data_IF_152564132904
#
_entry.id   IF_152564132904
#
_cell.length_a   1.000
_cell.length_b   1.000
_cell.length_c   1.000
_cell.angle_alpha   90.00
_cell.angle_beta   90.00
_cell.angle_gamma   90.00
#
_symmetry.space_group_name_H-M   'P 1'
#
loop_
_entity.id
_entity.type
_entity.pdbx_description
1 polymer ?
#
# COMPACT_ATOMS: atom_id res chain seq x y z
N UNK A 1 -21.03 3.28 -11.03
CA UNK A 1 -20.37 4.32 -9.88
C UNK A 1 -20.31 4.06 -8.80
N UNK A 2 -21.47 3.98 -7.71
CA UNK A 2 -20.91 3.68 -6.12
C UNK A 2 -20.02 1.98 -6.43
N UNK A 3 -20.31 1.31 -7.33
CA UNK A 3 -19.61 -0.26 -7.00
C UNK A 3 -18.24 -0.44 -7.86
N UNK A 4 -18.32 0.85 -8.69
CA UNK A 4 -17.19 1.03 -9.38
C UNK A 4 -15.91 1.53 -8.36
N UNK A 5 -16.61 2.68 -7.83
CA UNK A 5 -15.63 3.44 -6.37
C UNK A 5 -15.44 2.41 -5.14
N UNK A 6 -15.88 1.24 -5.05
CA UNK A 6 -15.60 0.43 -4.03
C UNK A 6 -14.59 -0.58 -4.54
N UNK A 7 -15.11 -1.13 -5.87
CA UNK A 7 -13.92 -1.76 -6.81
C UNK A 7 -12.17 -1.08 -6.56
N UNK A 8 -12.36 0.04 -7.60
CA UNK A 8 -11.34 0.78 -7.07
C UNK A 8 -10.46 1.36 -6.49
N UNK A 9 -10.75 1.48 -5.00
CA UNK A 9 -10.85 1.85 -3.77
C UNK A 9 -9.70 0.23 -2.98
N UNK A 10 -10.30 -0.60 -3.62
CA UNK A 10 -9.83 -2.13 -3.31
C UNK A 10 -8.23 -2.40 -4.02
N UNK A 11 -8.37 -2.11 -5.01
CA UNK A 11 -7.33 -2.58 -5.83
C UNK A 11 -6.00 -1.33 -5.57
N UNK A 12 -6.21 0.04 -5.55
CA UNK A 12 -5.19 0.88 -5.23
C UNK A 12 -5.06 0.25 -3.42
N UNK A 13 -5.85 0.33 -3.05
CA UNK A 13 -5.52 0.00 -1.31
C UNK A 13 -4.55 -1.42 -1.22
N UNK A 14 -4.60 -2.40 -2.51
CA UNK A 14 -4.12 -3.37 -2.56
C UNK A 14 -2.39 -2.97 -2.87
N UNK A 15 -2.44 -2.26 -3.62
CA UNK A 15 -0.84 -2.18 -4.42
C UNK A 15 -0.08 -1.00 -3.29
N UNK A 16 -0.79 -0.08 -2.77
CA UNK A 16 -0.27 1.51 -1.54
C UNK A 16 0.19 -0.34 -0.58
N UNK A 17 -0.56 -1.33 -0.13
CA UNK A 17 -0.35 -2.43 0.65
C UNK A 17 0.89 -2.89 0.79
N UNK A 18 0.75 -3.14 -1.15
CA UNK A 18 2.57 -4.13 -1.31
C UNK A 18 3.56 -3.37 -1.18
N UNK A 19 4.11 -2.28 -1.37
CA UNK A 19 4.97 -1.10 -1.14
C UNK A 19 5.44 -1.37 0.42
N UNK A 20 4.20 -0.95 1.07
CA UNK A 20 4.42 -0.58 2.25
C UNK A 20 4.91 -2.10 3.24
N UNK A 21 4.19 -3.10 2.66
CA UNK A 21 5.01 -4.66 3.39
C UNK A 21 5.77 -4.98 2.50
N UNK A 22 6.42 -4.71 1.57
CA UNK A 22 8.03 -4.42 1.16
C UNK A 22 8.96 -3.53 2.12
N UNK A 23 8.52 -2.85 2.51
CA UNK A 23 9.23 -1.72 3.54
C UNK A 23 9.14 -2.59 5.23
N UNK A 24 8.04 -3.09 5.37
CA UNK A 24 8.01 -3.46 7.21
C UNK A 24 8.86 -5.13 6.52
N UNK A 25 8.58 -6.18 5.62
CA UNK A 25 9.27 -6.55 4.96
C UNK A 25 10.91 -6.71 5.34
N UNK A 26 11.71 -5.36 5.19
CA UNK A 26 13.02 -5.50 5.13
C UNK A 26 13.49 -5.10 6.45
N UNK A 27 12.37 -4.65 7.31
CA UNK A 27 12.68 -4.27 9.18
C UNK A 27 12.06 -5.35 9.82
N UNK A 28 11.99 -6.51 9.68
CA UNK A 28 11.88 -7.43 10.04
C UNK A 28 12.42 -8.81 9.86
N UNK A 29 13.03 -8.57 8.46
CA UNK A 29 14.30 -9.20 7.97
C UNK A 29 15.46 -8.85 8.74
N UNK A 30 15.79 -7.63 9.34
CA UNK A 30 17.10 -6.98 10.04
C UNK A 30 16.58 -7.08 11.09
N UNK A 31 15.92 -7.24 11.54
CA UNK A 31 15.31 -7.55 13.24
C UNK A 31 15.91 -9.42 13.46
N UNK A 32 15.45 -9.80 12.39
CA UNK A 32 15.86 -11.45 12.17
C UNK A 32 17.25 -11.91 12.50
N UNK A 33 17.95 -10.61 11.33
CA UNK A 33 19.56 -10.95 11.75
C UNK A 33 20.16 -10.09 12.84
N UNK A 34 19.54 -8.97 13.25
CA UNK A 34 20.09 -8.60 14.91
C UNK A 34 19.56 -9.60 15.69
N UNK A 35 19.56 -10.38 15.91
CA UNK A 35 18.82 -11.55 16.95
C UNK A 35 19.65 -12.38 16.84
N UNK A 36 19.93 -12.88 16.11
CA UNK A 36 21.14 -13.81 15.69
C UNK A 36 22.49 -12.96 15.91
N UNK A 37 22.88 -11.77 15.53
CA UNK A 37 24.19 -11.21 16.11
C UNK A 37 24.06 -11.11 17.35
N UNK A 38 23.33 -10.54 18.11
CA UNK A 38 22.72 -10.51 19.53
C UNK A 38 22.90 -11.88 20.37
N UNK A 39 22.48 -13.50 19.55
CA UNK A 39 22.71 -14.31 20.23
C UNK A 39 24.10 -14.85 20.30
N UNK A 40 24.49 -14.84 18.76
CA UNK A 40 26.38 -15.12 18.61
C UNK A 40 27.16 -14.01 19.97
N UNK A 41 27.08 -12.68 19.64
CA UNK A 41 27.64 -11.98 20.70
C UNK A 41 27.83 -12.26 21.80
N UNK A 42 26.35 -13.12 22.21
CA UNK A 42 26.71 -13.69 23.86
C UNK A 42 27.28 -14.88 23.80
N UNK A 43 27.17 -15.68 22.91
CA UNK A 43 27.98 -16.86 23.26
C UNK A 43 29.52 -16.64 22.70
N UNK A 44 29.85 -15.49 22.11
CA UNK A 44 31.36 -15.09 22.38
C UNK A 44 31.80 -14.30 23.40
N UNK A 45 31.17 -14.02 24.78
CA UNK A 45 30.73 -13.29 25.73
C UNK A 45 31.35 -13.80 26.83
N UNK A 46 32.93 -13.25 27.29
CA UNK A 46 33.65 -13.79 28.85
C UNK A 46 32.19 -14.09 29.71
N UNK A 47 32.68 -15.36 30.17
CA UNK A 47 31.61 -15.76 31.32
C UNK A 47 30.41 -15.92 30.82
N UNK A 48 30.03 -16.06 29.46
CA UNK A 48 28.85 -17.35 29.38
C UNK A 48 28.70 -18.12 29.22
N UNK A 49 28.26 -18.75 30.32
CA UNK A 49 27.45 -20.01 30.40
C UNK A 49 25.92 -21.10 29.95
N UNK A 50 26.66 -21.42 28.84
CA UNK A 50 26.22 -22.89 28.25
C UNK A 50 25.22 -23.90 28.67
N UNK A 51 24.22 -23.60 29.29
CA UNK A 51 23.82 -24.95 29.69
C UNK A 51 23.65 -26.50 29.15
N UNK A 52 23.09 -26.22 27.65
CA UNK A 52 22.88 -27.08 26.51
C UNK A 52 23.82 -26.31 25.16
N UNK A 53 24.55 -26.10 24.94
CA UNK A 53 25.83 -25.79 23.83
C UNK A 53 25.03 -26.18 22.55
N UNK A 54 25.36 -27.54 22.44
CA UNK A 54 24.64 -28.27 21.33
C UNK A 54 22.87 -27.33 20.90
N UNK A 55 22.53 -27.16 21.66
CA UNK A 55 21.04 -26.90 21.65
C UNK A 55 20.96 -25.17 21.09
N UNK A 56 21.73 -24.55 21.95
CA UNK A 56 22.17 -23.27 21.68
C UNK A 56 22.51 -22.77 19.92
N UNK A 57 23.84 -23.79 19.61
CA UNK A 57 24.22 -23.41 18.09
C UNK A 57 23.35 -23.83 17.34
N UNK A 58 22.61 -24.98 17.69
CA UNK A 58 21.73 -26.03 16.67
C UNK A 58 20.50 -25.01 16.17
N UNK A 59 19.77 -24.24 17.35
CA UNK A 59 18.72 -23.44 17.08
C UNK A 59 19.01 -22.00 16.50
N UNK A 60 20.15 -21.54 16.37
CA UNK A 60 20.59 -20.29 15.95
C UNK A 60 21.38 -21.10 14.77
N UNK A 61 21.66 -22.12 13.93
CA UNK A 61 21.51 -23.00 12.71
C UNK A 61 20.41 -23.04 11.93
N UNK A 62 19.56 -23.74 12.70
CA UNK A 62 17.80 -23.76 12.35
C UNK A 62 17.63 -22.19 12.29
N UNK A 63 17.15 -21.89 12.67
CA UNK A 63 16.78 -19.88 12.98
C UNK A 63 17.45 -19.33 11.72
N UNK A 64 18.64 -19.68 11.35
CA UNK A 64 19.57 -18.88 9.99
C UNK A 64 18.93 -19.55 8.71
N UNK A 65 18.49 -20.78 8.43
CA UNK A 65 18.69 -21.88 7.44
C UNK A 65 16.50 -20.91 7.54
N UNK A 66 16.25 -20.90 8.04
CA UNK A 66 14.75 -20.82 8.13
C UNK A 66 14.57 -19.39 7.65
N UNK A 67 15.36 -18.32 8.19
CA UNK A 67 15.11 -16.98 8.17
C UNK A 67 15.87 -16.47 6.32
N UNK A 68 16.84 -17.51 5.82
CA UNK A 68 17.51 -18.08 4.73
C UNK A 68 15.90 -17.93 3.32
N UNK A 69 15.31 -19.11 4.22
CA UNK A 69 14.44 -19.81 3.03
C UNK A 69 13.61 -19.28 3.09
N UNK A 70 12.49 -18.45 4.27
CA UNK A 70 11.71 -17.15 4.00
C UNK A 70 12.07 -15.88 2.97
N UNK A 71 13.55 -15.51 3.09
CA UNK A 71 13.92 -14.84 1.78
C UNK A 71 13.80 -15.18 0.67
N UNK A 72 14.72 -16.07 0.69
CA UNK A 72 15.45 -16.52 -0.89
C UNK A 72 14.55 -17.46 -1.89
N UNK A 73 13.75 -18.60 -1.00
CA UNK A 73 12.94 -19.68 -1.72
C UNK A 73 11.79 -18.55 -3.00
N UNK A 74 11.39 -19.38 -3.95
CA UNK A 74 10.68 -18.58 -4.67
C UNK A 74 9.00 -18.74 -4.11
N UNK A 75 8.68 -19.57 -3.32
CA UNK A 75 7.59 -19.90 -2.68
C UNK A 75 7.13 -18.80 -1.43
N UNK A 76 8.27 -17.76 -1.10
CA UNK A 76 8.10 -16.68 -0.38
C UNK A 76 7.95 -15.64 -0.85
N UNK A 77 8.15 -15.05 -1.81
CA UNK A 77 8.93 -14.24 -2.77
C UNK A 77 7.16 -12.79 -2.91
N UNK A 78 6.11 -12.96 -2.45
CA UNK A 78 5.32 -12.37 -2.22
C UNK A 78 5.63 -12.06 -0.83
N UNK A 79 5.63 -10.61 -0.82
CA UNK A 79 5.39 -10.30 1.11
C UNK A 79 3.92 -10.17 1.54
N UNK A 80 3.26 -11.14 1.89
CA UNK A 80 1.99 -11.31 3.19
C UNK A 80 2.09 -10.94 4.52
N UNK A 81 1.03 -10.68 5.11
CA UNK A 81 1.01 -10.33 6.59
C UNK A 81 1.23 -11.82 7.29
N UNK A 82 0.80 -13.18 6.40
CA UNK A 82 0.92 -13.91 6.75
C UNK A 82 2.77 -14.37 7.01
N UNK A 83 3.08 -14.17 6.17
CA UNK A 83 4.53 -14.13 6.33
C UNK A 83 5.33 -13.93 7.25
N UNK A 84 5.14 -12.44 7.43
CA UNK A 84 5.64 -11.31 8.31
C UNK A 84 5.56 -11.77 9.91
N UNK A 85 3.56 -12.92 10.43
CA UNK A 85 3.38 -13.54 11.27
C UNK A 85 4.44 -14.60 11.30
N UNK A 86 4.67 -15.44 10.89
CA UNK A 86 5.60 -16.69 10.46
C UNK A 86 6.85 -16.42 10.47
N UNK A 87 7.68 -15.12 10.08
CA UNK A 87 8.74 -14.91 10.67
C UNK A 87 8.99 -13.99 12.25
N UNK A 88 7.79 -13.48 12.75
CA UNK A 88 7.53 -13.32 14.45
C UNK A 88 7.85 -14.13 14.95
N UNK A 89 6.64 -14.85 14.93
CA UNK A 89 6.59 -16.40 15.36
C UNK A 89 7.90 -17.47 16.11
N UNK A 90 9.06 -17.79 14.53
CA UNK A 90 10.15 -18.03 14.53
C UNK A 90 11.08 -16.98 15.01
N UNK A 91 11.01 -15.78 15.56
CA UNK A 91 11.79 -15.29 16.39
C UNK A 91 11.24 -15.44 17.95
N UNK A 92 10.12 -15.63 17.94
CA UNK A 92 9.92 -15.88 19.41
C UNK A 92 10.10 -17.77 19.75
N UNK A 93 10.24 -18.73 18.76
CA UNK A 93 10.21 -19.67 18.89
C UNK A 93 11.74 -19.95 19.48
N UNK A 94 12.61 -18.71 18.57
CA UNK A 94 14.09 -18.92 18.51
C UNK A 94 14.65 -18.35 20.10
N UNK A 95 13.96 -17.33 20.09
CA UNK A 95 14.35 -16.81 21.62
C UNK A 95 13.99 -17.48 22.86
N UNK A 96 12.86 -18.33 22.94
CA UNK A 96 12.67 -18.98 23.48
C UNK A 96 13.40 -20.23 24.18
N UNK A 97 13.81 -21.10 22.82
CA UNK A 97 14.29 -22.25 22.55
C UNK A 97 15.98 -21.94 22.73
N UNK A 98 16.45 -20.95 22.64
CA UNK A 98 17.93 -20.29 23.04
C UNK A 98 18.38 -19.57 24.42
N UNK A 99 17.26 -19.36 24.82
CA UNK A 99 16.63 -18.71 26.74
C UNK A 99 16.88 -20.08 27.13
N UNK A 100 16.52 -21.15 26.94
CA UNK A 100 16.28 -21.96 27.45
C UNK A 100 17.40 -23.01 27.55
N UNK A 101 18.74 -22.80 26.67
CA UNK A 101 19.56 -23.31 26.04
C UNK A 101 20.92 -22.62 27.44
N UNK A 102 20.74 -21.57 27.98
CA UNK A 102 21.46 -20.63 28.54
C UNK A 102 21.73 -20.80 30.27
N UNK A 103 22.42 -20.64 31.10
CA UNK A 103 22.78 -21.51 32.30
C UNK A 103 22.58 -19.89 33.12
N UNK A 104 22.37 -18.91 32.51
CA UNK A 104 22.57 -17.76 33.68
C UNK A 104 21.03 -16.98 33.55
N UNK A 105 21.29 -16.07 34.84
CA UNK A 105 19.84 -15.43 35.13
C UNK A 105 19.32 -14.46 34.07
N UNK A 106 18.19 -15.13 33.57
CA UNK A 106 17.66 -14.63 32.12
C UNK A 106 17.19 -13.33 32.17
N UNK A 107 16.81 -12.68 33.24
CA UNK A 107 16.61 -10.82 33.66
C UNK A 107 17.09 -10.23 32.45
N UNK A 108 18.81 -10.19 31.99
CA UNK A 108 19.29 -9.21 30.45
C UNK A 108 18.94 -9.98 29.15
N UNK A 109 18.41 -11.10 29.51
CA UNK A 109 17.85 -11.73 27.71
C UNK A 109 16.80 -11.52 27.46
N UNK A 110 15.57 -11.11 28.82
CA UNK A 110 14.35 -10.88 28.11
C UNK A 110 14.39 -9.98 27.01
N UNK A 111 15.15 -8.68 27.23
CA UNK A 111 15.58 -7.97 26.44
C UNK A 111 15.76 -8.73 24.75
N UNK A 112 15.69 -9.39 24.47
CA UNK A 112 15.22 -10.80 22.77
C UNK A 112 14.37 -10.55 22.55
N UNK A 113 13.36 -10.55 23.01
CA UNK A 113 11.67 -10.42 23.14
C UNK A 113 10.99 -9.38 22.57
N UNK A 114 11.97 -7.84 23.17
CA UNK A 114 11.34 -6.92 22.58
C UNK A 114 11.50 -6.78 21.35
N UNK A 115 12.20 -7.28 20.66
CA UNK A 115 12.28 -7.67 19.30
C UNK A 115 11.33 -7.63 18.18
N UNK A 116 10.61 -9.00 18.50
CA UNK A 116 9.44 -9.42 17.77
C UNK A 116 8.21 -8.11 18.34
N UNK A 117 8.31 -8.13 19.80
CA UNK A 117 6.98 -6.97 19.88
C UNK A 117 6.81 -5.74 19.16
N UNK A 118 8.38 -5.12 19.19
CA UNK A 118 8.26 -4.02 18.39
C UNK A 118 8.44 -4.13 17.14
N UNK A 119 8.69 -5.10 16.17
CA UNK A 119 8.51 -5.28 14.73
C UNK A 119 7.34 -5.01 14.49
N UNK A 120 6.29 -6.23 15.22
CA UNK A 120 5.09 -6.66 15.31
C UNK A 120 4.18 -5.01 15.23
N UNK A 121 4.79 -4.44 16.23
CA UNK A 121 3.69 -3.09 16.73
C UNK A 121 4.03 -1.71 15.37
N UNK A 122 5.42 -2.39 14.57
CA UNK A 122 5.64 -1.33 13.82
C UNK A 122 4.72 -2.01 12.38
N UNK A 123 4.50 -3.34 11.94
CA UNK A 123 4.22 -4.07 10.81
C UNK A 123 2.99 -4.06 10.78
N UNK A 124 2.53 -4.83 12.16
CA UNK A 124 1.02 -5.18 12.07
C UNK A 124 0.17 -5.06 12.70
N UNK A 125 0.53 -3.72 13.34
CA UNK A 125 -0.21 -2.68 14.04
C UNK A 125 -0.71 -3.31 15.41
N UNK A 126 -1.90 -2.81 16.51
CA UNK A 126 -2.51 -2.86 17.63
C UNK A 126 -2.71 -4.89 18.21
N UNK A 127 -3.45 -5.10 17.11
CA UNK A 127 -3.82 -6.10 18.13
C UNK A 127 -3.08 -7.40 17.91
N UNK A 128 -2.39 -7.58 16.71
CA UNK A 128 -1.38 -8.44 16.26
C UNK A 128 -0.25 -8.39 17.17
N UNK A 129 0.40 -6.79 17.78
CA UNK A 129 1.15 -7.01 18.83
C UNK A 129 1.21 -6.97 20.08
N UNK A 130 -0.20 -7.24 20.63
CA UNK A 130 -0.49 -7.81 22.00
C UNK A 130 -0.56 -9.31 21.88
N UNK A 131 -1.15 -10.12 20.81
CA UNK A 131 -0.92 -11.28 20.89
C UNK A 131 0.44 -12.10 20.71
N UNK A 132 1.75 -11.20 19.89
CA UNK A 132 2.86 -11.20 20.00
C UNK A 132 3.39 -11.07 21.38
N UNK A 133 2.91 -10.16 21.81
CA UNK A 133 3.60 -9.77 23.37
C UNK A 133 3.30 -10.82 24.57
N UNK A 134 1.72 -11.23 24.50
CA UNK A 134 1.38 -12.72 24.96
C UNK A 134 2.12 -13.73 24.92
N UNK A 135 2.47 -13.95 23.38
CA UNK A 135 3.24 -15.50 22.89
C UNK A 135 4.66 -15.12 23.61
N UNK A 136 5.21 -13.63 23.50
CA UNK A 136 6.46 -13.85 23.88
C UNK A 136 6.33 -13.73 25.73
N UNK A 137 5.61 -13.45 26.67
CA UNK A 137 5.64 -13.73 27.87
C UNK A 137 5.62 -15.21 28.22
N UNK A 138 4.30 -15.92 27.55
CA UNK A 138 4.20 -17.32 27.39
C UNK A 138 5.36 -17.88 27.04
N UNK A 139 6.35 -17.66 25.91
CA UNK A 139 7.45 -18.33 26.16
C UNK A 139 8.82 -18.09 26.93
N UNK A 140 8.82 -17.31 27.72
CA UNK A 140 9.51 -17.13 28.86
C UNK A 140 9.16 -17.42 29.60
N UNK A 141 7.80 -17.58 29.78
CA UNK A 141 6.97 -18.22 31.41
C UNK A 141 7.39 -20.49 31.35
N UNK A 142 7.23 -20.77 30.13
CA UNK A 142 7.82 -21.76 29.61
C UNK A 142 9.38 -22.06 29.64
N UNK A 143 9.98 -21.15 29.40
CA UNK A 143 11.26 -21.57 29.56
C UNK A 143 11.73 -21.48 30.95
N UNK A 144 11.38 -20.60 31.85
CA UNK A 144 11.42 -20.54 33.00
C UNK A 144 11.01 -21.83 33.84
N UNK A 145 9.68 -22.23 33.52
CA UNK A 145 9.36 -23.50 33.93
C UNK A 145 10.10 -24.63 33.78
N UNK A 146 10.18 -24.89 32.57
CA UNK A 146 11.42 -25.89 32.11
C UNK A 146 13.14 -25.94 32.74
N UNK A 147 13.31 -25.13 33.33
CA UNK A 147 14.47 -24.80 33.94
C UNK A 147 14.53 -24.94 35.56
N UNK A 148 13.24 -24.79 36.24
CA UNK A 148 12.41 -25.07 37.89
C UNK A 148 11.73 -25.32 37.60
N UNK A 149 11.43 -27.37 37.72
CA UNK A 149 10.57 -27.85 37.65
C UNK A 149 9.89 -28.14 39.15
N UNK A 150 10.51 -27.71 40.01
CA UNK A 150 10.51 -27.42 41.51
C UNK A 150 8.77 -27.24 42.04
N UNK A 151 8.45 -26.41 40.93
CA UNK A 151 6.93 -25.77 41.15
C UNK A 151 6.65 -24.59 40.71
N UNK A 152 5.36 -24.07 40.84
CA UNK A 152 4.95 -22.45 40.64
C UNK A 152 5.75 -21.70 41.54
N UNK A 153 6.27 -20.39 41.02
CA UNK A 153 6.56 -19.03 41.81
C UNK A 153 5.94 -19.20 42.80
N UNK A 154 6.62 -18.59 43.80
CA UNK A 154 5.61 -18.41 45.07
C UNK A 154 6.38 -16.87 45.85
N UNK A 155 5.53 -16.17 46.79
CA UNK A 155 6.07 -15.20 47.63
C UNK A 155 7.11 -14.43 46.62
N UNK A 156 8.44 -14.31 46.55
CA UNK A 156 9.97 -13.09 46.34
C UNK A 156 9.77 -13.46 45.19
N UNK A 157 9.48 -14.70 44.36
CA UNK A 157 9.89 -15.39 42.75
C UNK A 157 8.61 -14.85 41.97
N UNK A 158 7.53 -14.55 42.53
CA UNK A 158 6.34 -13.96 41.62
C UNK A 158 6.30 -12.65 41.51
N UNK A 159 7.19 -11.40 42.41
CA UNK A 159 7.56 -10.39 42.49
C UNK A 159 8.34 -9.99 41.58
N UNK A 160 10.14 -10.99 41.14
CA UNK A 160 10.68 -10.87 40.57
C UNK A 160 10.37 -11.07 39.09
N UNK A 161 9.22 -12.03 39.19
CA UNK A 161 8.84 -12.23 37.29
C UNK A 161 7.96 -11.38 36.93
N UNK A 162 6.78 -10.48 37.82
CA UNK A 162 6.44 -9.38 37.93
C UNK A 162 7.47 -8.27 36.96
N UNK A 163 8.21 -8.08 37.73
CA UNK A 163 9.18 -7.12 37.89
C UNK A 163 9.84 -6.95 35.84
N UNK A 164 10.18 -8.30 35.49
CA UNK A 164 10.97 -9.05 34.83
C UNK A 164 9.96 -9.01 33.06
N UNK A 165 8.50 -8.49 33.51
CA UNK A 165 7.63 -9.16 32.71
C UNK A 165 7.41 -7.22 32.24
N UNK A 166 7.28 -6.30 33.63
CA UNK A 166 6.62 -5.52 33.40
C UNK A 166 7.31 -4.51 32.04
N UNK A 167 8.63 -4.46 31.63
CA UNK A 167 9.37 -3.86 30.78
C UNK A 167 8.57 -4.17 29.16
N UNK A 168 8.68 -5.41 29.33
CA UNK A 168 7.30 -5.84 28.35
C UNK A 168 6.49 -5.01 27.79
N UNK A 169 5.75 -5.07 29.02
CA UNK A 169 4.37 -4.52 28.87
C UNK A 169 4.74 -3.14 28.48
N UNK A 170 5.29 -2.46 29.07
CA UNK A 170 5.60 -0.97 28.99
C UNK A 170 6.26 -0.57 27.55
N UNK A 171 6.94 -1.58 26.91
CA UNK A 171 7.75 -0.88 25.83
C UNK A 171 6.71 -1.73 24.75
N UNK A 172 5.25 -2.66 25.22
CA UNK A 172 4.31 -3.02 23.97
C UNK A 172 3.23 -2.02 23.80
N UNK A 173 3.12 -1.38 25.20
CA UNK A 173 1.90 -0.05 25.12
C UNK A 173 2.74 1.09 24.47
N UNK A 174 4.00 1.43 24.84
CA UNK A 174 4.48 2.41 24.15
C UNK A 174 4.67 2.43 22.34
N UNK A 175 5.41 1.49 22.04
CA UNK A 175 5.53 1.12 20.95
C UNK A 175 3.76 0.98 20.01
N UNK A 176 2.94 0.35 20.58
CA UNK A 176 1.61 0.37 20.13
C UNK A 176 0.76 1.81 20.05
N UNK A 177 1.01 2.62 21.29
CA UNK A 177 0.87 4.15 21.34
C UNK A 177 1.42 4.54 20.27
N UNK A 178 2.61 4.71 19.72
CA UNK A 178 3.47 5.43 18.88
C UNK A 178 2.96 4.97 17.23
N UNK A 179 2.56 3.80 17.34
CA UNK A 179 2.28 2.70 15.93
C UNK A 179 0.95 3.92 15.48
N UNK A 180 -0.09 3.96 16.76
CA UNK A 180 -1.27 4.37 16.01
C UNK A 180 -1.18 5.85 15.84
N UNK A 181 -0.21 6.60 16.52
CA UNK A 181 0.16 8.23 16.39
C UNK A 181 0.38 8.81 15.32
N UNK A 182 1.63 7.74 14.62
CA UNK A 182 2.34 7.40 12.92
C UNK A 182 1.34 7.51 12.17
N UNK A 183 0.03 6.47 12.18
CA UNK A 183 -0.48 5.75 11.78
C UNK A 183 -1.41 7.24 10.95
N UNK A 184 -2.15 7.90 12.57
CA UNK A 184 -2.83 9.22 12.07
C UNK A 184 -2.27 10.20 11.68
N UNK A 185 -1.09 10.55 11.83
CA UNK A 185 0.01 11.28 11.22
C UNK A 185 -0.19 11.16 9.89
N UNK A 186 0.19 10.45 9.11
CA UNK A 186 0.29 9.75 7.94
C UNK A 186 -1.17 10.25 6.96
N UNK A 187 -2.38 9.88 7.69
CA UNK A 187 -3.78 10.36 6.99
C UNK A 187 -3.80 11.25 7.36
N UNK A 188 -3.48 12.19 8.35
CA UNK A 188 -3.58 13.35 8.22
C UNK A 188 -2.48 14.30 7.15
N UNK A 189 -1.63 14.18 6.48
CA UNK A 189 -0.87 14.21 5.64
C UNK A 189 -1.64 13.45 4.47
N UNK A 190 -1.99 12.74 4.04
CA UNK A 190 -2.78 12.35 2.91
C UNK A 190 -3.89 12.85 3.06
N UNK A 191 -4.89 13.32 3.94
CA UNK A 191 -6.06 13.97 3.72
C UNK A 191 -5.34 15.54 3.57
N UNK A 192 -4.45 16.29 3.71
CA UNK A 192 -4.32 17.63 3.68
C UNK A 192 -3.56 17.49 1.98
N UNK A 193 -2.81 16.45 1.36
CA UNK A 193 -2.66 16.25 0.13
C UNK A 193 -3.91 16.78 -0.96
N UNK A 194 -3.34 17.74 -2.05
CA UNK A 194 -4.24 18.30 -2.82
C UNK A 194 -4.49 17.53 -4.17
N UNK A 195 -2.88 16.83 -4.06
CA UNK A 195 -2.26 15.98 -5.23
C UNK A 195 -2.59 14.80 -5.31
N UNK A 196 -2.84 13.82 -6.81
CA UNK A 196 -2.26 12.40 -7.02
C UNK A 196 -0.96 12.01 -6.93
N UNK A 197 -0.30 11.17 -5.93
CA UNK A 197 0.92 10.91 -6.07
C UNK A 197 1.63 10.76 -7.44
N UNK A 198 0.83 9.60 -7.83
CA UNK A 198 1.74 9.38 -9.62
C UNK A 198 1.11 10.47 -10.35
N UNK A 199 0.26 10.86 -10.74
CA UNK A 199 0.31 12.43 -11.67
C UNK A 199 0.67 13.66 -11.67
N UNK A 200 0.87 13.73 -10.56
CA UNK A 200 0.61 15.90 -9.86
C UNK A 200 -0.84 16.41 -10.04
N UNK A 201 -1.56 15.43 -10.64
CA UNK A 201 -2.90 16.54 -10.88
C UNK A 201 -3.42 16.26 -9.68
N UNK A 202 -4.71 17.47 -9.93
CA UNK A 202 -5.34 17.59 -8.57
C UNK A 202 -5.62 15.82 -8.24
N UNK A 203 -6.38 16.03 -7.11
CA UNK A 203 -6.75 14.99 -6.61
C UNK A 203 -8.69 14.68 -6.68
N UNK A 204 -9.10 13.47 -6.34
CA UNK A 204 -10.97 14.18 -6.15
C UNK A 204 -11.26 15.01 -5.06
N UNK A 205 -10.62 15.40 -4.01
CA UNK A 205 -11.00 16.20 -2.96
C UNK A 205 -10.49 17.76 -3.32
N UNK A 206 -9.29 17.92 -3.52
CA UNK A 206 -9.24 19.11 -4.35
C UNK A 206 -10.27 19.64 -5.52
N UNK A 207 -10.45 18.49 -6.58
CA UNK A 207 -11.44 18.46 -7.83
C UNK A 207 -12.92 19.06 -7.07
N UNK A 208 -13.18 18.17 -6.30
CA UNK A 208 -14.61 18.83 -5.48
C UNK A 208 -14.89 19.91 -4.98
N UNK A 209 -14.11 20.34 -4.19
CA UNK A 209 -13.74 21.70 -3.68
C UNK A 209 -13.75 22.78 -4.59
N UNK A 210 -12.10 22.51 -6.07
CA UNK A 210 -12.92 23.47 -6.88
C UNK A 210 -13.90 23.86 -7.63
N UNK A 211 -14.30 22.64 -8.20
CA UNK A 211 -15.48 22.32 -8.59
C UNK A 211 -16.77 23.09 -8.02
N UNK A 212 -17.07 23.20 -6.88
CA UNK A 212 -18.32 23.78 -5.87
C UNK A 212 -17.93 25.58 -6.07
N UNK A 213 -16.16 25.61 -5.86
CA UNK A 213 -16.14 27.11 -5.49
C UNK A 213 -16.56 27.85 -7.53
N UNK A 214 -16.18 26.90 -8.49
CA UNK A 214 -16.66 26.88 -9.71
C UNK A 214 -18.14 27.44 -10.32
N UNK A 215 -18.98 26.61 -9.52
CA UNK A 215 -19.98 26.23 -9.77
C UNK A 215 -20.87 27.73 -8.75
N UNK A 216 -20.39 27.74 -7.90
CA UNK A 216 -20.99 29.10 -6.87
C UNK A 216 -20.76 30.47 -7.63
N UNK A 217 -19.96 30.27 -8.23
CA UNK A 217 -19.52 31.83 -8.93
C UNK A 217 -19.75 31.68 -10.35
N UNK A 218 -20.40 30.74 -10.70
CA UNK A 218 -20.90 30.40 -12.37
C UNK A 218 -22.62 31.09 -11.70
N UNK A 219 -23.31 30.70 -11.30
CA UNK A 219 -24.44 30.77 -10.65
C UNK A 219 -24.35 31.84 -10.29
N UNK A 220 -23.55 33.29 -9.46
CA UNK A 220 -23.38 34.20 -8.97
C UNK A 220 -22.97 35.49 -10.02
N UNK A 221 -22.32 35.06 -11.04
CA UNK A 221 -22.21 35.63 -12.13
C UNK A 221 -22.94 35.81 -13.12
N UNK A 222 -23.72 34.48 -13.65
CA UNK A 222 -24.92 33.80 -14.34
C UNK A 222 -23.50 33.47 -15.90
N UNK A 223 -22.55 32.93 -15.38
CA UNK A 223 -21.35 32.51 -16.35
C UNK A 223 -21.58 31.17 -16.63
N UNK A 224 -21.06 30.56 -17.88
CA UNK A 224 -21.14 29.01 -17.85
C UNK A 224 -19.68 28.34 -17.60
N UNK A 225 -19.63 26.56 -17.08
CA UNK A 225 -18.24 26.44 -17.16
C UNK A 225 -18.95 24.97 -17.83
N UNK A 226 -17.88 24.06 -17.84
CA UNK A 226 -18.01 22.86 -18.49
C UNK A 226 -16.89 21.16 -17.76
N UNK A 227 -17.72 20.57 -17.72
CA UNK A 227 -16.91 19.19 -17.53
C UNK A 227 -16.23 18.49 -18.43
N UNK A 228 -15.60 17.71 -18.20
CA UNK A 228 -15.07 16.71 -19.45
C UNK A 228 -14.85 15.35 -18.27
N UNK A 229 -15.28 13.98 -18.33
CA UNK A 229 -14.90 12.85 -17.81
C UNK A 229 -13.92 12.19 -18.90
N UNK A 230 -12.72 11.57 -18.76
CA UNK A 230 -11.77 11.05 -19.62
C UNK A 230 -11.45 9.60 -18.83
N UNK A 231 -11.89 8.38 -19.06
CA UNK A 231 -11.34 7.22 -19.18
C UNK A 231 -10.50 6.57 -19.68
N UNK A 232 -9.33 5.78 -19.73
CA UNK A 232 -8.22 5.61 -19.80
C UNK A 232 -8.28 4.11 -20.73
N UNK A 233 -8.78 3.71 -22.29
CA UNK A 233 -9.15 2.57 -22.43
C UNK A 233 -7.91 1.56 -22.53
N UNK A 234 -8.59 0.58 -22.32
CA UNK A 234 -7.62 -0.75 -21.76
C UNK A 234 -6.38 -0.98 -21.29
N UNK A 235 -6.60 -0.12 -19.90
CA UNK A 235 -5.64 -0.11 -18.91
C UNK A 235 -5.51 -1.44 -18.78
N UNK A 236 -6.22 -1.95 -18.05
CA UNK A 236 -6.13 -4.01 -17.38
C UNK A 236 -5.45 -4.59 -18.34
N UNK A 237 -5.78 -4.28 -19.68
CA UNK A 237 -4.80 -5.31 -20.99
C UNK A 237 -3.26 -5.16 -20.96
N UNK A 238 -3.01 -3.63 -20.47
CA UNK A 238 -1.83 -3.37 -20.50
C UNK A 238 -0.93 -3.94 -19.15
N UNK A 239 -1.98 -3.28 -18.38
CA UNK A 239 -1.08 -3.84 -16.23
C UNK A 239 -0.93 -6.06 -16.87
N UNK A 240 -2.33 -6.79 -17.63
CA UNK A 240 -1.94 -7.78 -17.58
C UNK A 240 -0.83 -8.32 -18.41
N UNK A 241 -1.08 -7.22 -19.27
CA UNK A 241 0.36 -8.39 -20.61
C UNK A 241 1.72 -7.49 -20.35
N UNK A 242 1.85 -6.20 -19.64
CA UNK A 242 3.25 -5.67 -19.59
C UNK A 242 3.41 -5.31 -17.91
N UNK A 243 2.78 -5.55 -17.33
CA UNK A 243 3.16 -5.31 -15.57
C UNK A 243 2.23 -3.69 -15.53
N UNK A 244 2.29 -3.36 -13.93
CA UNK A 244 1.11 -2.26 -13.41
C UNK A 244 2.19 -1.21 -13.83
N UNK A 245 3.26 -1.49 -13.84
CA UNK A 245 4.84 -0.26 -14.05
C UNK A 245 4.60 0.74 -15.66
N UNK A 246 4.19 -0.27 -16.36
CA UNK A 246 3.87 -0.23 -17.61
C UNK A 246 2.67 0.77 -17.61
N UNK A 247 1.41 0.54 -17.13
CA UNK A 247 0.14 1.25 -16.53
C UNK A 247 0.43 2.35 -16.01
N UNK A 248 1.13 2.51 -14.79
CA UNK A 248 1.31 3.27 -14.08
C UNK A 248 2.29 4.80 -15.40
N UNK A 249 2.85 4.21 -16.06
CA UNK A 249 3.14 4.64 -17.33
C UNK A 249 2.66 5.77 -18.43
N UNK A 250 1.36 4.58 -18.93
CA UNK A 250 0.57 5.48 -19.44
C UNK A 250 -0.68 6.00 -18.66
N UNK A 251 -0.94 5.98 -17.35
CA UNK A 251 -1.57 7.30 -16.74
C UNK A 251 -0.75 8.24 -16.68
N UNK A 252 0.66 8.28 -16.46
CA UNK A 252 1.45 9.70 -16.67
C UNK A 252 1.23 10.30 -17.68
N UNK A 253 1.44 9.49 -18.50
CA UNK A 253 1.75 9.98 -20.15
C UNK A 253 -0.04 10.83 -20.13
N UNK A 254 -0.69 10.30 -20.05
CA UNK A 254 -2.44 11.01 -19.65
C UNK A 254 -2.67 11.83 -19.41
N UNK A 255 -1.90 12.24 -18.29
CA UNK A 255 -1.99 13.17 -17.33
C UNK A 255 -1.08 13.98 -18.01
N UNK A 256 -0.19 13.99 -18.48
CA UNK A 256 0.50 15.29 -18.88
C UNK A 256 -0.02 16.12 -20.22
N UNK A 257 -0.50 14.85 -20.95
CA UNK A 257 -1.38 15.11 -21.94
C UNK A 257 -2.56 16.26 -21.62
N UNK A 258 -3.12 15.61 -20.80
CA UNK A 258 -3.89 17.00 -20.13
C UNK A 258 -3.92 17.96 -19.93
N UNK A 259 -2.41 17.96 -18.56
CA UNK A 259 -1.94 19.32 -18.58
C UNK A 259 -1.95 20.32 -19.14
N UNK A 260 -1.07 20.02 -20.31
CA UNK A 260 -0.69 20.57 -21.52
C UNK A 260 -1.67 21.04 -21.79
N UNK A 261 -2.67 20.73 -22.57
CA UNK A 261 -3.73 21.23 -23.61
C UNK A 261 -4.56 21.71 -22.44
N UNK A 262 -4.74 21.90 -21.24
CA UNK A 262 -6.11 23.03 -20.64
C UNK A 262 -5.07 24.50 -20.30
N UNK A 263 -6.03 25.42 -19.69
CA UNK A 263 -5.41 27.07 -19.44
C UNK A 263 -5.19 26.22 -17.46
N UNK A 264 -4.10 27.71 -17.19
CA UNK A 264 -3.79 27.95 -15.74
C UNK A 264 -5.31 27.79 -14.82
N UNK A 265 -6.45 28.59 -15.71
CA UNK A 265 -7.50 28.67 -15.01
C UNK A 265 -8.25 27.85 -15.08
N UNK A 266 -7.90 26.76 -15.71
CA UNK A 266 -8.78 25.07 -15.61
C UNK A 266 -7.82 24.31 -14.71
N UNK A 267 -9.02 23.67 -14.33
CA UNK A 267 -8.35 22.37 -13.45
C UNK A 267 -8.80 20.62 -13.87
N UNK A 268 -7.69 20.09 -13.94
CA UNK A 268 -7.03 18.39 -14.26
C UNK A 268 -7.49 17.58 -12.66
N UNK A 269 -7.65 16.82 -12.69
CA UNK A 269 -8.01 15.80 -11.81
C UNK A 269 -7.73 14.17 -12.31
N UNK A 270 -7.02 13.85 -11.05
CA UNK A 270 -7.65 12.06 -11.27
C UNK A 270 -8.33 11.84 -10.24
N UNK A 271 -9.68 10.85 -10.46
CA UNK A 271 -10.04 10.36 -9.85
C UNK A 271 -10.08 8.73 -9.21
N UNK A 272 -9.33 8.45 -9.89
CA UNK A 272 -8.75 6.75 -9.44
C UNK A 272 -8.50 6.18 -10.41
N UNK A 273 -7.84 4.91 -10.46
CA UNK A 273 -7.55 4.29 -11.61
C UNK A 273 -6.82 4.75 -13.04
N UNK A 274 -7.65 4.37 -14.04
CA UNK A 274 -7.71 5.11 -15.24
C UNK A 274 -8.94 6.31 -15.57
N UNK A 275 -9.54 7.13 -14.41
CA UNK A 275 -10.09 7.55 -14.48
C UNK A 275 -9.61 9.54 -14.48
N UNK A 276 -9.56 9.85 -15.25
CA UNK A 276 -10.04 11.49 -15.24
C UNK A 276 -10.55 12.23 -15.24
N UNK A 277 -10.97 13.66 -14.70
CA UNK A 277 -11.61 15.24 -15.03
C UNK A 277 -11.43 16.19 -15.32
N UNK A 278 -12.00 17.02 -16.18
CA UNK A 278 -11.29 18.55 -16.35
C UNK A 278 -12.16 19.27 -16.36
N UNK A 279 -11.72 20.22 -15.33
CA UNK A 279 -12.91 21.43 -15.19
C UNK A 279 -12.93 22.66 -15.94
N UNK A 280 -13.52 23.32 -17.07
CA UNK A 280 -13.46 24.45 -18.06
C UNK A 280 -13.88 25.35 -17.50
N UNK A 281 -13.06 26.11 -16.93
CA UNK A 281 -14.11 28.04 -16.50
C UNK A 281 -14.11 28.18 -17.58
N UNK A 282 -15.57 29.27 -17.44
CA UNK A 282 -15.73 29.97 -18.73
C UNK A 282 -16.07 29.44 -20.28
N UNK A 283 -15.94 28.27 -20.25
CA UNK A 283 -16.15 27.67 -21.25
C UNK A 283 -17.47 26.83 -21.67
N UNK A 284 -18.14 27.40 -22.79
CA UNK A 284 -19.40 26.85 -23.61
C UNK A 284 -19.33 25.08 -23.75
N UNK A 285 -20.49 24.44 -24.47
CA UNK A 285 -20.69 23.22 -24.67
C UNK A 285 -19.97 23.26 -25.84
N UNK A 286 -19.50 24.30 -27.11
CA UNK A 286 -19.15 24.19 -28.12
C UNK A 286 -17.83 24.26 -28.25
N UNK A 287 -17.34 24.64 -27.21
CA UNK A 287 -15.91 25.04 -26.85
C UNK A 287 -15.08 23.94 -25.93
N UNK A 288 -16.09 23.10 -25.42
CA UNK A 288 -15.77 22.07 -24.34
C UNK A 288 -15.41 20.38 -25.60
N UNK A 289 -16.39 20.77 -26.36
CA UNK A 289 -16.15 19.71 -27.56
C UNK A 289 -14.85 19.85 -28.25
N UNK A 290 -14.59 20.79 -28.44
CA UNK A 290 -13.09 21.12 -29.08
C UNK A 290 -11.81 20.86 -28.29
N UNK A 291 -12.04 20.89 -27.30
CA UNK A 291 -11.27 20.53 -25.95
C UNK A 291 -10.65 19.56 -25.83
N UNK A 292 -12.20 18.77 -25.35
CA UNK A 292 -12.18 17.18 -25.25
C UNK A 292 -11.71 16.54 -26.67
N UNK A 293 -11.69 17.00 -27.99
CA UNK A 293 -11.31 15.97 -29.39
C UNK A 293 -9.76 16.50 -29.05
N UNK A 294 -9.24 17.62 -28.98
CA UNK A 294 -7.55 18.09 -29.00
C UNK A 294 -7.50 17.35 -28.27
N UNK A 295 -7.90 16.90 -26.82
CA UNK A 295 -7.02 15.74 -25.70
C UNK A 295 -7.42 14.19 -26.27
N UNK A 296 -8.54 13.91 -26.76
CA UNK A 296 -8.63 12.52 -27.93
C UNK A 296 -7.56 12.69 -28.49
N UNK A 297 -7.26 13.15 -29.51
CA UNK A 297 -6.46 13.44 -30.56
C UNK A 297 -5.13 13.52 -30.25
N UNK A 298 -4.42 14.11 -29.68
CA UNK A 298 -3.73 14.41 -28.71
C UNK A 298 -3.01 13.04 -27.97
N UNK A 299 -3.85 12.03 -27.09
CA UNK A 299 -3.91 10.77 -26.46
C UNK A 299 -3.38 9.87 -27.87
N UNK A 300 -4.53 9.75 -28.57
CA UNK A 300 -4.23 8.76 -30.16
C UNK A 300 -2.94 8.64 -30.45
N UNK A 301 -2.27 10.06 -30.77
CA UNK A 301 -0.89 9.98 -30.88
C UNK A 301 0.58 9.47 -29.82
N UNK A 302 0.11 9.23 -29.13
CA UNK A 302 0.95 8.94 -27.91
C UNK A 302 1.12 7.32 -27.80
N UNK A 303 2.16 6.88 -27.82
CA UNK A 303 2.82 5.50 -27.33
C UNK A 303 3.89 5.17 -26.27
N UNK A 304 3.76 4.37 -26.06
CA UNK A 304 4.52 3.80 -24.90
C UNK A 304 5.56 2.25 -25.68
N UNK A 305 6.52 2.68 -25.60
CA UNK A 305 7.46 1.36 -25.95
C UNK A 305 7.50 0.43 -24.97
N UNK A 306 7.42 -0.83 -24.69
CA UNK A 306 7.54 -1.95 -23.97
C UNK A 306 7.87 -2.96 -24.55
N UNK A 307 8.95 -3.70 -24.32
CA UNK A 307 9.45 -4.66 -24.87
C UNK A 307 9.83 -4.90 -26.62
N UNK A 308 9.85 -3.88 -26.85
CA UNK A 308 10.34 -3.62 -28.38
C UNK A 308 9.18 -3.38 -28.96
N UNK A 309 7.92 -3.04 -28.28
CA UNK A 309 6.58 -3.10 -29.08
C UNK A 309 6.07 -1.59 -28.85
N UNK A 310 5.25 -0.78 -30.04
CA UNK A 310 4.86 -0.11 -29.31
C UNK A 310 2.94 0.00 -28.93
N UNK A 311 2.79 0.58 -27.91
CA UNK A 311 1.57 0.08 -27.33
C UNK A 311 0.43 1.52 -28.02
N UNK A 312 -0.63 2.18 -28.18
CA UNK A 312 -0.96 3.25 -28.93
C UNK A 312 -2.13 3.44 -27.40
N UNK A 313 -1.99 4.55 -26.88
CA UNK A 313 -3.00 4.79 -26.14
C UNK A 313 -4.42 5.35 -26.66
N UNK A 314 -5.91 5.03 -25.67
CA UNK A 314 -6.90 5.55 -26.16
C UNK A 314 -7.46 6.08 -25.15
N UNK A 315 -8.44 6.55 -25.18
CA UNK A 315 -9.53 6.84 -24.33
C UNK A 315 -11.13 7.56 -24.46
N UNK A 316 -11.81 7.17 -23.59
CA UNK A 316 -13.14 7.24 -23.64
C UNK A 316 -14.03 8.71 -23.15
N UNK A 317 -14.10 9.36 -23.57
CA UNK A 317 -14.36 10.97 -23.48
C UNK A 317 -16.13 11.42 -23.30
N UNK A 318 -16.66 11.59 -22.39
CA UNK A 318 -17.98 12.45 -22.08
C UNK A 318 -18.14 13.79 -21.56
N UNK A 319 -18.33 14.95 -21.71
CA UNK A 319 -18.69 16.43 -21.72
C UNK A 319 -20.27 16.74 -20.96
N UNK A 320 -20.37 17.68 -20.39
CA UNK A 320 -21.03 18.52 -19.94
C UNK A 320 -20.66 19.65 -19.48
N UNK A 321 -22.09 20.69 -19.55
CA UNK A 321 -22.13 21.92 -19.64
C UNK A 321 -22.83 22.68 -18.68
N UNK A 322 -22.37 23.33 -17.44
CA UNK A 322 -23.61 24.28 -17.16
C UNK A 322 -23.56 25.45 -17.59
N UNK A 323 -24.85 25.83 -17.61
CA UNK A 323 -26.27 25.46 -17.37
C UNK A 323 -26.97 24.62 -17.92
N UNK A 324 -26.37 24.50 -19.25
CA UNK A 324 -26.89 24.06 -20.78
C UNK A 324 -27.57 22.36 -20.71
N UNK A 325 -26.56 21.48 -20.17
CA UNK A 325 -27.05 20.41 -19.84
C UNK A 325 -27.79 19.96 -18.44
N UNK A 326 -27.50 20.64 -17.50
CA UNK A 326 -27.91 20.65 -16.27
C UNK A 326 -27.52 21.79 -15.54
N UNK A 327 -28.50 22.50 -14.11
CA UNK A 327 -27.91 23.39 -13.38
C UNK A 327 -27.55 22.95 -11.85
N UNK A 328 -27.78 21.93 -12.09
CA UNK A 328 -27.05 20.62 -10.47
C UNK A 328 -25.62 20.45 -10.36
N UNK A 329 -24.86 21.26 -9.26
CA UNK A 329 -23.73 20.71 -9.19
C UNK A 329 -23.23 19.29 -8.96
N UNK A 330 -24.17 18.59 -8.70
CA UNK A 330 -24.32 16.68 -9.01
C UNK A 330 -24.30 16.06 -9.60
N UNK A 331 -24.85 16.65 -10.14
CA UNK A 331 -25.64 15.80 -11.72
C UNK A 331 -24.60 16.25 -12.98
N UNK A 332 -23.96 17.42 -13.06
CA UNK A 332 -23.09 17.36 -14.12
C UNK A 332 -22.25 16.36 -14.28
N UNK A 333 -21.75 15.73 -13.19
CA UNK A 333 -20.59 14.96 -13.05
C UNK A 333 -21.30 13.27 -13.91
N UNK A 334 -22.40 13.14 -13.16
CA UNK A 334 -23.49 12.23 -14.02
C UNK A 334 -23.54 12.26 -15.38
N UNK A 335 -23.62 13.53 -15.83
CA UNK A 335 -24.35 13.53 -17.22
C UNK A 335 -23.06 13.63 -18.10
N UNK A 336 -22.24 13.89 -17.84
CA UNK A 336 -20.90 13.56 -18.46
C UNK A 336 -19.94 11.95 -18.50
N UNK A 337 -20.44 11.63 -17.38
CA UNK A 337 -20.06 10.43 -16.96
C UNK A 337 -20.86 8.90 -17.95
N UNK A 338 -22.19 9.54 -17.99
CA UNK A 338 -22.70 8.83 -19.14
C UNK A 338 -23.09 9.66 -20.61
N UNK A 339 -21.93 10.30 -20.96
CA UNK A 339 -21.91 10.78 -22.19
C UNK A 339 -20.32 9.84 -22.20
N UNK A 340 -19.39 10.03 -21.55
CA UNK A 340 -18.22 9.44 -21.59
C UNK A 340 -18.65 7.85 -21.77
N UNK A 341 -19.64 7.12 -20.88
CA UNK A 341 -19.87 6.08 -21.23
C UNK A 341 -20.86 5.31 -22.58
N UNK A 342 -20.91 6.16 -23.15
CA UNK A 342 -21.67 6.15 -24.29
C UNK A 342 -20.66 5.84 -25.48
N UNK A 343 -19.89 7.01 -25.63
CA UNK A 343 -18.79 7.12 -26.12
C UNK A 343 -17.77 5.86 -26.04
N UNK A 344 -17.52 5.02 -24.92
CA UNK A 344 -16.87 4.18 -24.83
C UNK A 344 -17.64 2.83 -25.87
N UNK A 345 -19.11 2.39 -25.04
CA UNK A 345 -19.64 1.88 -26.04
C UNK A 345 -19.53 1.72 -27.34
N UNK A 346 -19.64 2.62 -28.01
CA UNK A 346 -19.77 3.22 -29.27
C UNK A 346 -18.20 3.20 -29.98
N UNK A 347 -16.90 3.05 -29.59
CA UNK A 347 -16.11 2.56 -30.24
C UNK A 347 -15.98 1.15 -30.13
N UNK A 348 -16.14 0.41 -28.67
CA UNK A 348 -16.04 -1.32 -28.62
C UNK A 348 -16.82 -2.10 -29.83
N UNK A 349 -17.74 -1.07 -30.36
CA UNK A 349 -19.13 -1.86 -31.30
C UNK A 349 -18.50 -1.53 -32.74
N UNK A 350 -17.55 -0.75 -33.20
CA UNK A 350 -17.18 -0.55 -34.41
C UNK A 350 -16.71 -1.69 -34.80
N UNK A 351 -16.91 -2.69 -35.40
CA UNK A 351 -15.55 -3.49 -36.23
C UNK A 351 -14.65 -2.89 -37.57
N UNK A 352 -13.87 -2.59 -37.20
CA UNK A 352 -13.24 -2.64 -38.24
C UNK A 352 -11.89 -1.14 -37.93
N UNK A 353 -10.98 -1.40 -36.80
CA UNK A 353 -9.62 -0.87 -36.79
C UNK A 353 -8.68 -2.03 -36.06
N UNK A 354 -7.49 -2.14 -36.96
CA UNK A 354 -6.45 -3.51 -36.83
C UNK A 354 -6.48 -3.77 -35.42
N UNK A 355 -6.91 -5.33 -35.03
CA UNK A 355 -6.25 -5.74 -33.96
C UNK A 355 -5.28 -5.77 -33.73
N UNK A 356 -4.84 -4.92 -32.51
CA UNK A 356 -3.68 -5.28 -31.79
C UNK A 356 -2.85 -6.55 -31.79
N UNK A 357 -1.53 -6.68 -32.30
CA UNK A 357 -1.20 -8.45 -33.08
C UNK A 357 -1.23 -9.41 -32.05
N UNK A 358 -2.33 -9.40 -30.77
CA UNK A 358 -1.90 -10.19 -29.76
C UNK A 358 -2.95 -11.69 -30.22
N UNK A 359 -3.70 -11.60 -31.11
CA UNK A 359 -4.80 -12.47 -32.08
C UNK A 359 -4.19 -13.59 -33.06
N UNK A 360 -2.78 -13.24 -33.16
CA UNK A 360 -2.11 -13.98 -34.27
C UNK A 360 -1.29 -14.76 -34.20
N UNK A 361 -1.60 -15.43 -32.59
CA UNK A 361 -0.50 -16.69 -32.15
C UNK A 361 -0.91 -17.64 -31.54
N UNK A 362 -2.05 -17.72 -31.46
CA UNK A 362 -3.29 -19.16 -31.91
C UNK A 362 -3.21 -20.04 -33.03
N UNK A 363 -2.52 -19.55 -33.70
CA UNK A 363 -2.76 -20.41 -35.28
C UNK A 363 -1.30 -20.70 -35.65
N UNK A 364 -0.59 -21.00 -35.14
CA UNK A 364 0.97 -21.91 -36.07
C UNK A 364 1.45 -23.27 -34.90
#
# INVERSE_FOLDING_TARGET
MLHVLKALSRDLDADIDQAELRGLARNAADGAWLLLVLAGLYILAPGSELLRPTLALGAMVVYALATLALRFLPQFRRQTRMKLAVELLAMIVFTTVFLFAIATDASMLLLLYLLPVIISALTLGRWPTLAVTMLSVTGFLLAALLRNPAGLPAGREVVELGIAIAPFLLVAYVTALLAHEIDTAKQRIRTLSETDELTGLANLRAFSRLHRQEHERAVRHHRVYSIIVLDLDGLKQINDNFGHDTGDRAIVLLANVIARLIRTTDAAARFGGDEFVVLLSETDAEQTQRVAHRIRSAVERCTIEVGGRMVRLSVSVGTASFPADTDDLREILTVADQAMYRDKHARLQKPGEPETPARRLEAV
#
